data_IF_490048395975
#
_entry.id   IF_490048395975
#
_cell.length_a   1.000
_cell.length_b   1.000
_cell.length_c   1.000
_cell.angle_alpha   90.00
_cell.angle_beta   90.00
_cell.angle_gamma   90.00
#
_symmetry.space_group_name_H-M   'P 1'
#
loop_
_entity.id
_entity.type
_entity.pdbx_description
1 polymer ?
#
# COMPACT_ATOMS: atom_id res chain seq x y z
N UNK A 1 28.98 1.44 4.58
CA UNK A 1 27.89 0.96 4.06
C UNK A 1 27.41 1.74 3.03
N UNK A 2 27.32 1.36 2.12
CA UNK A 2 25.80 1.90 1.35
C UNK A 2 24.70 0.92 1.22
N UNK A 3 23.94 0.94 2.08
CA UNK A 3 22.43 0.34 2.57
C UNK A 3 21.63 1.39 2.18
N UNK A 4 20.57 1.08 1.25
CA UNK A 4 19.22 1.76 0.90
C UNK A 4 18.09 0.70 1.13
N UNK A 5 16.94 1.43 2.31
CA UNK A 5 15.88 0.82 3.11
C UNK A 5 14.94 1.33 2.38
N UNK A 6 14.13 0.48 1.36
CA UNK A 6 12.93 1.13 0.96
C UNK A 6 11.03 0.08 1.70
N UNK A 7 10.83 1.40 1.86
CA UNK A 7 9.65 1.17 2.46
C UNK A 7 8.35 0.93 1.60
N UNK A 8 7.64 -0.25 1.17
CA UNK A 8 6.33 -0.46 0.85
C UNK A 8 5.26 -0.36 1.32
N UNK A 9 3.98 0.36 0.78
CA UNK A 9 2.78 0.20 1.86
C UNK A 9 1.86 -0.46 1.03
N UNK A 10 1.48 -1.54 0.98
CA UNK A 10 1.07 -2.25 -0.31
C UNK A 10 -0.40 -2.20 0.46
N UNK A 11 -1.20 -1.88 -1.25
CA UNK A 11 -2.69 -2.45 -0.97
C UNK A 11 -3.02 -3.72 -1.40
N UNK A 12 -4.48 -3.84 -1.54
CA UNK A 12 -4.84 -5.19 -1.58
C UNK A 12 -4.08 -5.92 -3.37
N UNK A 13 -3.10 -6.88 -3.04
CA UNK A 13 -2.82 -7.42 -3.93
C UNK A 13 -3.14 -8.92 -4.08
N UNK A 14 -3.71 -9.46 -4.96
CA UNK A 14 -4.19 -11.02 -6.00
C UNK A 14 -3.27 -11.98 -5.29
N UNK A 15 -3.61 -12.37 -4.42
CA UNK A 15 -2.38 -13.59 -3.64
C UNK A 15 -3.28 -14.82 -3.23
N UNK A 16 -2.54 -15.96 -2.81
CA UNK A 16 -3.63 -16.65 -2.37
C UNK A 16 -3.95 -16.29 -0.26
N UNK A 17 -3.46 -15.31 -0.24
CA UNK A 17 -3.49 -15.12 1.23
C UNK A 17 -4.81 -14.12 1.32
N UNK A 18 -5.43 -13.23 0.15
CA UNK A 18 -6.50 -12.51 0.15
C UNK A 18 -7.79 -13.23 -0.60
N UNK A 19 -7.55 -14.75 -1.21
CA UNK A 19 -8.41 -15.38 -1.50
C UNK A 19 -9.65 -15.53 -0.36
N UNK A 20 -10.64 -15.53 -0.90
CA UNK A 20 -12.55 -15.72 0.31
C UNK A 20 -12.58 -14.50 1.21
N UNK A 21 -11.36 -13.21 0.90
CA UNK A 21 -11.56 -12.15 1.89
C UNK A 21 -12.49 -11.24 1.16
N UNK A 22 -13.47 -11.10 2.23
CA UNK A 22 -14.96 -10.00 1.32
C UNK A 22 -13.98 -8.64 1.80
N UNK A 23 -14.63 -7.73 0.91
CA UNK A 23 -14.21 -6.19 1.14
C UNK A 23 -13.37 -5.64 0.45
N UNK A 24 -12.74 -6.74 -0.36
CA UNK A 24 -11.08 -6.00 -0.74
C UNK A 24 -11.55 -5.67 -2.31
N UNK A 25 -11.22 -4.18 -2.65
CA UNK A 25 -11.52 -3.80 -3.81
C UNK A 25 -10.06 -3.22 -4.55
N UNK A 26 -9.83 -3.10 -5.48
CA UNK A 26 -8.49 -2.32 -6.37
C UNK A 26 -7.60 -3.11 -6.25
N UNK A 27 -7.72 -4.39 -6.01
CA UNK A 27 -6.70 -5.56 -6.36
C UNK A 27 -5.60 -5.25 -7.54
N UNK A 28 -4.71 -5.53 -7.24
CA UNK A 28 -4.00 -5.93 -8.59
C UNK A 28 -3.08 -7.35 -8.45
N UNK A 29 -2.71 -7.95 -9.76
CA UNK A 29 -1.97 -8.91 -10.01
C UNK A 29 -0.41 -9.00 -9.15
N UNK A 30 -0.48 -9.92 -8.57
CA UNK A 30 0.82 -10.50 -7.63
C UNK A 30 1.98 -9.91 -8.32
N UNK A 31 1.83 -10.28 -10.02
CA UNK A 31 3.23 -10.04 -11.02
C UNK A 31 3.45 -8.64 -11.04
N UNK A 32 2.33 -7.86 -10.94
CA UNK A 32 2.11 -6.42 -11.61
C UNK A 32 2.99 -6.06 -9.76
N UNK A 33 2.20 -6.20 -9.05
CA UNK A 33 2.74 -5.65 -7.63
C UNK A 33 4.30 -5.82 -7.82
N UNK A 34 5.13 -7.11 -7.90
CA UNK A 34 6.24 -7.51 -7.72
C UNK A 34 7.17 -6.42 -8.63
N UNK A 35 6.60 -5.83 -10.24
CA UNK A 35 7.00 -5.51 -11.08
C UNK A 35 7.21 -3.93 -10.07
N UNK A 36 6.21 -3.45 -9.94
CA UNK A 36 5.82 -2.65 -9.31
C UNK A 36 6.90 -2.01 -7.99
N UNK A 37 7.20 -3.11 -7.12
CA UNK A 37 8.05 -3.09 -5.60
C UNK A 37 9.51 -2.69 -6.18
N UNK A 38 9.86 -3.83 -7.24
CA UNK A 38 11.26 -3.87 -7.99
C UNK A 38 11.86 -2.75 -8.24
N UNK A 39 10.80 -1.91 -8.82
CA UNK A 39 10.90 -0.20 -9.80
C UNK A 39 11.16 0.26 -8.82
N UNK A 40 10.47 0.19 -7.59
CA UNK A 40 10.33 1.28 -6.58
C UNK A 40 11.60 1.47 -5.56
N UNK A 41 11.97 0.18 -5.30
CA UNK A 41 13.49 0.14 -5.12
C UNK A 41 14.71 -0.01 -5.56
N UNK A 42 14.73 -0.74 -6.80
CA UNK A 42 16.12 0.06 -7.87
C UNK A 42 15.97 1.40 -7.87
N UNK A 43 14.65 2.74 -8.11
CA UNK A 43 14.68 3.49 -7.97
C UNK A 43 14.81 4.50 -6.32
N UNK A 44 15.34 4.06 -6.04
CA UNK A 44 15.54 4.26 -4.38
C UNK A 44 14.83 5.17 -3.91
N UNK A 45 13.60 4.73 -4.02
CA UNK A 45 12.77 5.70 -3.28
C UNK A 45 12.14 5.05 -1.72
N UNK A 46 12.34 5.69 -0.82
CA UNK A 46 12.35 5.90 0.53
C UNK A 46 10.91 5.50 1.25
N UNK A 47 10.01 5.56 0.76
CA UNK A 47 8.38 4.67 1.02
C UNK A 47 7.77 4.99 -0.40
N UNK A 48 7.18 4.03 -0.76
CA UNK A 48 5.94 4.04 -1.68
C UNK A 48 5.06 2.77 -1.95
N UNK A 49 3.96 3.79 -2.32
CA UNK A 49 2.43 2.77 -2.02
C UNK A 49 2.23 2.07 -3.74
N UNK A 50 1.58 0.65 -3.43
CA UNK A 50 1.82 -0.50 -4.42
C UNK A 50 0.61 -0.94 -4.05
N UNK A 51 -0.69 -0.53 -5.35
CA UNK A 51 -0.37 0.60 -6.18
C UNK A 51 -0.22 1.93 -5.78
N UNK A 52 0.10 2.65 -6.62
CA UNK A 52 0.41 4.32 -6.25
C UNK A 52 -1.02 4.92 -5.59
N UNK A 53 -2.30 4.26 -6.40
CA UNK A 53 -3.74 4.96 -6.05
C UNK A 53 -3.97 4.97 -4.48
N UNK A 54 -3.39 3.87 -3.95
CA UNK A 54 -3.96 3.75 -2.54
C UNK A 54 -3.18 5.32 -1.58
N UNK A 55 -1.86 5.89 -2.25
CA UNK A 55 -1.82 7.30 -1.60
C UNK A 55 -2.92 7.91 -1.21
N UNK A 56 -3.66 8.03 -2.06
CA UNK A 56 -5.03 9.10 -2.06
C UNK A 56 -5.36 8.27 -0.48
N UNK A 57 -5.49 6.46 -0.30
CA UNK A 57 -6.41 6.32 0.83
C UNK A 57 -5.56 6.93 1.80
N UNK A 58 -3.77 6.75 1.85
CA UNK A 58 -3.19 7.15 3.45
C UNK A 58 -3.22 8.50 3.84
N UNK A 59 -3.04 9.40 2.51
CA UNK A 59 -3.91 10.70 2.59
C UNK A 59 -5.00 11.58 2.75
N UNK A 60 -5.65 10.62 3.20
CA UNK A 60 -7.18 11.02 2.95
C UNK A 60 -7.58 10.32 4.67
N UNK A 61 -6.86 9.16 4.51
CA UNK A 61 -6.44 8.75 6.30
C UNK A 61 -5.31 9.40 7.23
N UNK A 62 -4.91 9.73 7.27
CA UNK A 62 -3.75 11.01 7.61
C UNK A 62 -4.40 12.36 8.20
N UNK A 63 -5.23 12.34 7.25
CA UNK A 63 -5.91 14.02 7.22
C UNK A 63 -7.39 14.33 8.35
N UNK A 64 -7.44 12.58 8.50
CA UNK A 64 -8.63 12.25 9.64
C UNK A 64 -8.34 13.06 10.95
N UNK A 65 -8.78 14.35 10.93
CA UNK A 65 -8.50 14.84 12.91
C UNK A 65 -8.92 13.32 14.08
N UNK A 66 -7.75 13.31 14.93
CA UNK A 66 -7.73 12.61 15.67
C UNK A 66 -9.42 12.09 16.68
N UNK A 67 -10.34 13.29 16.73
CA UNK A 67 -11.05 12.95 17.86
C UNK A 67 -11.94 12.07 16.64
N UNK A 68 -12.20 12.22 15.19
CA UNK A 68 -13.40 11.66 14.11
C UNK A 68 -12.47 10.07 14.37
N UNK A 69 -11.28 10.05 13.81
CA UNK A 69 -10.63 8.78 13.40
C UNK A 69 -11.09 7.74 14.90
N UNK A 70 -11.13 8.13 16.30
CA UNK A 70 -10.83 7.72 17.49
C UNK A 70 -12.68 7.33 17.62
N UNK A 71 -13.67 7.67 16.43
CA UNK A 71 -15.03 7.30 17.22
C UNK A 71 -15.60 6.32 15.73
N UNK A 72 -14.34 6.38 14.58
CA UNK A 72 -14.75 5.34 13.41
C UNK A 72 -14.70 4.07 13.76
N UNK A 73 -16.11 3.07 13.63
CA UNK A 73 -15.64 1.49 13.85
C UNK A 73 -14.69 1.57 12.16
N UNK A 74 -13.34 1.62 11.83
CA UNK A 74 -13.24 0.76 10.80
C UNK A 74 -11.94 -0.42 11.39
#
# INVERSE_FOLDING_TARGET
FDVHVCTIKPGFIQTPMTEGVEGMFWLIDADEAAKRILAAAFGRANVRYVPYRWMWVGLVIRHIPSFLFRRMTI
#
